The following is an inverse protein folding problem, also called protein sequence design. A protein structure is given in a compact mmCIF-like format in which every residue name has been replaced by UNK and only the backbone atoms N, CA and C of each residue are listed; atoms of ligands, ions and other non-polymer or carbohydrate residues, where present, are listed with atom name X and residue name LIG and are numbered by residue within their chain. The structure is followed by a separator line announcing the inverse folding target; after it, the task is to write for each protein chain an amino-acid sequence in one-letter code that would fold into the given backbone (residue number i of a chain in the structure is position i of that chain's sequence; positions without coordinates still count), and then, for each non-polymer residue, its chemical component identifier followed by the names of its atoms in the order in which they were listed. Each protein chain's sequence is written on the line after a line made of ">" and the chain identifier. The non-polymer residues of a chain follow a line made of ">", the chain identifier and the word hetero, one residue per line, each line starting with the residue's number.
data_IF_352213620853
#
_entry.id   IF_352213620853
#
_cell.length_a   1.000
_cell.length_b   1.000
_cell.length_c   1.000
_cell.angle_alpha   90.00
_cell.angle_beta   90.00
_cell.angle_gamma   90.00
#
_symmetry.space_group_name_H-M   'P 1'
#
loop_
_entity.id
_entity.type
_entity.pdbx_description
1 polymer ?
#
# COMPACT_ATOMS: atom_id res chain seq x y z
N UNK A 1 11.42 -31.20 -6.65
CA UNK A 1 10.22 -30.23 -6.46
C UNK A 1 10.31 -29.64 -5.49
N UNK A 2 10.41 -28.27 -6.16
CA UNK A 2 10.53 -26.89 -5.32
C UNK A 2 9.21 -26.63 -4.33
N UNK A 3 9.77 -27.00 -2.97
CA UNK A 3 8.74 -26.40 -2.04
C UNK A 3 8.79 -24.49 -2.29
N UNK A 4 8.03 -24.33 -2.91
CA UNK A 4 7.63 -22.67 -3.12
C UNK A 4 6.65 -22.69 -1.58
N UNK A 5 7.27 -22.38 -0.12
CA UNK A 5 6.93 -21.93 1.09
C UNK A 5 6.17 -20.67 -0.03
N UNK A 6 4.47 -20.65 -0.15
CA UNK A 6 4.07 -18.96 -0.24
C UNK A 6 4.10 -18.67 0.76
N UNK A 7 4.90 -17.27 0.76
CA UNK A 7 5.10 -16.00 2.35
C UNK A 7 3.37 -15.94 2.55
N UNK A 8 3.09 -16.48 3.23
CA UNK A 8 1.67 -15.75 3.87
C UNK A 8 1.49 -14.64 3.87
N UNK A 9 0.81 -13.58 3.09
CA UNK A 9 0.86 -12.52 2.84
C UNK A 9 0.42 -11.47 4.20
N UNK A 10 0.93 -10.00 4.73
CA UNK A 10 0.43 -9.38 5.16
C UNK A 10 0.86 -9.57 6.77
N UNK A 11 1.29 -10.33 6.96
CA UNK A 11 1.57 -11.05 8.66
C UNK A 11 1.71 -9.90 10.08
N UNK A 12 2.37 -8.95 8.96
CA UNK A 12 2.31 -7.61 10.34
C UNK A 12 1.11 -6.75 10.38
N UNK A 13 0.84 -6.42 9.03
CA UNK A 13 -0.30 -5.62 8.23
C UNK A 13 -1.94 -6.38 9.18
N UNK A 14 -1.70 -7.44 9.11
CA UNK A 14 -3.03 -8.21 10.28
C UNK A 14 -3.05 -8.13 12.00
N UNK A 15 -1.54 -8.18 12.20
CA UNK A 15 -1.38 -8.14 13.75
C UNK A 15 -1.61 -7.01 14.12
N UNK A 16 -2.38 -5.60 13.24
CA UNK A 16 -2.55 -4.19 14.02
C UNK A 16 -1.76 -3.84 15.02
N UNK A 17 -0.78 -3.47 14.65
CA UNK A 17 0.05 -2.95 15.37
C UNK A 17 0.34 -1.31 15.42
N UNK A 18 -0.16 -0.84 14.07
CA UNK A 18 0.21 0.85 13.89
C UNK A 18 -0.76 1.27 14.64
N UNK A 19 -0.97 2.25 15.61
CA UNK A 19 -1.71 3.00 16.73
C UNK A 19 -2.67 3.87 15.58
N UNK A 20 -2.28 4.51 14.16
CA UNK A 20 -3.31 5.23 13.46
C UNK A 20 -4.22 3.83 12.41
N UNK A 21 -4.58 2.97 12.94
CA UNK A 21 -5.76 1.91 12.22
C UNK A 21 -6.02 1.64 13.19
N UNK A 22 -7.83 1.38 13.11
CA UNK A 22 -8.65 0.63 14.04
C UNK A 22 -7.62 -1.14 14.02
N UNK A 23 -8.81 -1.56 14.85
CA UNK A 23 -8.60 -2.67 14.86
C UNK A 23 -9.26 -3.84 13.86
N UNK A 24 -8.37 -4.60 13.02
CA UNK A 24 -8.81 -5.20 12.10
C UNK A 24 -9.91 -6.35 12.42
N UNK A 25 -10.82 -7.19 11.65
CA UNK A 25 -10.92 -7.93 11.07
C UNK A 25 -9.96 -9.34 10.87
N UNK A 26 -10.40 -10.14 12.08
CA UNK A 26 -9.18 -11.55 12.30
C UNK A 26 -9.16 -12.21 10.75
N UNK A 27 -8.45 -12.43 10.43
CA UNK A 27 -8.20 -13.10 9.22
C UNK A 27 -6.87 -14.26 9.20
N UNK A 28 -7.16 -15.45 9.64
CA UNK A 28 -6.13 -16.56 9.68
C UNK A 28 -5.70 -17.00 8.44
N UNK A 29 -4.29 -17.54 8.66
CA UNK A 29 -3.52 -17.82 7.92
C UNK A 29 -3.99 -18.19 6.35
N UNK A 30 -4.32 -19.23 6.55
CA UNK A 30 -5.37 -20.46 5.62
C UNK A 30 -6.38 -19.59 4.48
N UNK A 31 -6.76 -18.38 5.44
CA UNK A 31 -8.04 -17.65 4.80
C UNK A 31 -7.70 -16.11 4.35
N UNK A 32 -6.03 -15.76 4.03
CA UNK A 32 -5.57 -15.26 3.69
C UNK A 32 -5.88 -14.61 1.91
N UNK A 33 -5.82 -16.09 1.35
CA UNK A 33 -6.00 -15.75 -0.12
C UNK A 33 -7.19 -15.63 -0.43
N UNK A 34 -7.88 -14.79 -1.59
CA UNK A 34 -8.87 -14.51 -2.56
C UNK A 34 -9.48 -16.02 -3.05
N UNK A 35 -8.86 -17.10 -3.25
CA UNK A 35 -9.15 -18.30 -3.65
C UNK A 35 -9.68 -19.04 -2.24
N UNK A 36 -9.51 -18.53 -1.23
CA UNK A 36 -10.13 -19.37 -0.03
C UNK A 36 -11.17 -19.23 0.47
N UNK A 37 -12.25 -19.58 0.50
CA UNK A 37 -13.49 -19.13 0.85
C UNK A 37 -13.72 -19.06 2.32
N UNK A 38 -14.43 -17.60 2.80
CA UNK A 38 -14.43 -17.15 3.73
C UNK A 38 -15.91 -16.45 3.96
N UNK A 39 -17.33 -17.28 4.46
CA UNK A 39 -18.10 -17.16 4.17
C UNK A 39 -18.64 -15.76 5.28
N UNK A 40 -17.68 -15.41 6.20
CA UNK A 40 -18.23 -14.63 7.30
C UNK A 40 -17.07 -13.17 7.17
N UNK A 41 -16.36 -12.91 6.06
CA UNK A 41 -15.18 -11.93 6.03
C UNK A 41 -16.09 -10.87 5.42
N UNK A 42 -15.79 -9.77 6.81
CA UNK A 42 -16.17 -8.88 7.20
C UNK A 42 -15.35 -7.62 7.25
N UNK A 43 -14.26 -7.49 6.40
CA UNK A 43 -13.39 -6.13 6.25
C UNK A 43 -13.78 -4.80 7.04
N UNK A 44 -13.13 -4.27 8.23
CA UNK A 44 -13.46 -3.00 8.74
C UNK A 44 -13.40 -1.90 7.87
N UNK A 45 -14.12 -1.06 7.84
CA UNK A 45 -13.96 0.18 6.73
C UNK A 45 -12.91 0.86 7.26
N UNK A 46 -12.33 1.39 6.72
CA UNK A 46 -11.31 2.85 7.03
C UNK A 46 -10.53 3.48 6.21
N UNK A 47 -10.53 5.08 6.64
CA UNK A 47 -9.79 5.90 5.72
C UNK A 47 -9.65 7.03 6.89
N UNK A 48 -8.42 7.11 6.83
CA UNK A 48 -8.10 8.75 7.84
C UNK A 48 -8.96 9.50 7.09
N UNK A 49 -9.21 10.30 7.71
CA UNK A 49 -9.44 11.90 7.72
C UNK A 49 -8.46 12.72 7.03
N UNK A 50 -7.35 12.16 7.25
CA UNK A 50 -6.56 12.98 6.16
C UNK A 50 -6.28 13.07 4.98
N UNK A 51 -6.63 11.47 4.31
CA UNK A 51 -6.73 10.82 3.51
C UNK A 51 -7.97 11.89 2.67
N UNK A 52 -9.16 11.92 3.80
CA UNK A 52 -10.75 12.02 3.37
C UNK A 52 -10.18 13.78 3.19
N UNK A 53 -9.99 14.78 3.66
CA UNK A 53 -9.52 15.89 3.74
C UNK A 53 -8.72 16.05 2.13
N UNK A 54 -8.07 15.80 2.25
CA UNK A 54 -7.32 15.98 0.39
C UNK A 54 -7.49 14.92 -0.22
N UNK A 55 -8.95 14.23 -0.62
CA UNK A 55 -9.57 14.05 -2.17
C UNK A 55 -9.45 15.20 -2.66
N UNK A 56 -9.35 14.58 -3.89
CA UNK A 56 -9.27 15.47 -4.92
C UNK A 56 -10.93 15.93 -5.52
N UNK A 57 -11.91 15.58 -5.75
CA UNK A 57 -13.59 15.62 -5.31
C UNK A 57 -13.69 16.65 -4.41
N UNK A 58 -13.25 17.02 -3.08
CA UNK A 58 -13.80 18.00 -2.02
C UNK A 58 -12.23 19.25 -2.64
N UNK A 59 -10.99 18.97 -2.92
CA UNK A 59 -10.03 19.55 -2.96
C UNK A 59 -9.00 19.65 -3.66
N UNK A 60 -9.46 20.92 -4.46
CA UNK A 60 -8.86 20.60 -6.02
C UNK A 60 -7.65 20.63 -6.11
N UNK A 61 -6.49 20.95 -5.12
CA UNK A 61 -5.00 20.52 -5.06
C UNK A 61 -4.78 18.98 -3.92
N UNK A 62 -5.66 18.32 -3.99
CA UNK A 62 -5.81 17.04 -3.54
C UNK A 62 -4.94 15.91 -3.79
N UNK A 63 -4.35 15.66 -3.28
CA UNK A 63 -3.22 13.78 -3.79
C UNK A 63 -4.26 13.45 -3.43
N UNK A 64 -5.35 12.71 -2.80
CA UNK A 64 -5.80 11.42 -2.81
C UNK A 64 -7.43 11.10 -3.81
N UNK A 65 -7.27 10.08 -4.20
CA UNK A 65 -8.38 9.99 -5.10
C UNK A 65 -9.56 10.34 -4.42
N UNK A 66 -10.75 10.61 -5.12
CA UNK A 66 -12.16 10.54 -4.36
C UNK A 66 -12.39 8.97 -3.73
N UNK A 67 -13.98 9.45 -2.75
CA UNK A 67 -14.13 8.51 -2.47
C UNK A 67 -14.41 7.36 -3.14
N UNK A 68 -15.11 7.46 -4.16
CA UNK A 68 -15.46 6.78 -4.92
C UNK A 68 -14.28 5.85 -6.14
N UNK A 69 -14.00 4.56 -5.88
CA UNK A 69 -12.53 4.51 -7.13
C UNK A 69 -13.36 4.48 -8.72
N UNK A 70 -11.96 4.87 -9.18
CA UNK A 70 -11.76 5.19 -10.22
C UNK A 70 -12.50 3.99 -10.99
N UNK A 71 -13.20 4.23 -12.12
CA UNK A 71 -13.13 3.03 -13.10
C UNK A 71 -11.97 1.97 -13.34
N UNK A 72 -11.98 0.18 -13.43
CA UNK A 72 -11.68 -0.71 -13.45
C UNK A 72 -10.36 -0.64 -14.30
N UNK A 73 -10.90 0.16 -15.60
CA UNK A 73 -9.75 0.35 -16.57
C UNK A 73 -8.71 1.35 -16.43
N UNK A 74 -9.30 2.77 -15.60
CA UNK A 74 -8.07 3.26 -15.36
C UNK A 74 -7.44 2.52 -14.12
N UNK A 75 -7.65 2.16 -13.46
CA UNK A 75 -7.18 2.04 -12.15
C UNK A 75 -5.90 0.11 -12.49
N UNK A 76 -6.40 -0.12 -13.53
CA UNK A 76 -5.35 -1.44 -14.48
C UNK A 76 -3.99 -0.68 -15.12
N UNK A 77 -4.69 0.63 -15.63
CA UNK A 77 -3.07 1.97 -15.92
C UNK A 77 -2.22 2.35 -15.12
N UNK A 78 -2.41 1.97 -13.41
CA UNK A 78 -1.70 2.62 -12.91
C UNK A 78 -0.83 1.31 -12.34
N UNK A 79 -1.53 -0.06 -12.40
CA UNK A 79 -0.84 -1.16 -12.10
C UNK A 79 0.83 -0.95 -13.10
N UNK A 80 1.58 -0.80 -12.09
CA UNK A 80 3.16 -1.14 -12.18
C UNK A 80 3.35 -2.02 -12.78
N UNK A 81 4.18 -2.53 -13.27
CA UNK A 81 5.14 -3.71 -13.21
C UNK A 81 5.22 -4.31 -11.97
N UNK A 82 4.95 -4.31 -10.72
CA UNK A 82 4.54 -4.84 -9.61
C UNK A 82 3.50 -5.67 -9.44
N UNK A 83 2.68 -4.96 -9.44
CA UNK A 83 1.43 -5.70 -9.38
C UNK A 83 1.51 -6.62 -10.94
N UNK A 84 2.05 -6.41 -11.85
CA UNK A 84 1.92 -7.69 -12.52
C UNK A 84 3.13 -8.70 -12.66
N UNK A 85 4.26 -8.48 -12.01
CA UNK A 85 5.05 -9.73 -11.70
C UNK A 85 4.38 -10.26 -10.15
N UNK A 86 3.38 -10.25 -9.64
CA UNK A 86 2.86 -10.43 -9.01
C UNK A 86 1.63 -11.80 -9.39
N UNK A 87 1.88 -11.41 -10.73
CA UNK A 87 1.32 -12.09 -11.49
C UNK A 87 -0.17 -12.52 -10.85
N UNK A 88 -0.88 -11.37 -9.90
CA UNK A 88 -2.16 -11.48 -9.93
C UNK A 88 -3.01 -11.00 -10.88
N UNK A 89 -4.08 -11.26 -11.19
CA UNK A 89 -5.06 -10.34 -11.96
C UNK A 89 -5.63 -9.36 -10.77
N UNK A 90 -5.80 -8.37 -11.54
CA UNK A 90 -7.05 -6.91 -10.87
C UNK A 90 -8.03 -7.89 -10.71
N UNK A 91 -8.44 -7.73 -9.40
CA UNK A 91 -10.18 -8.25 -8.67
C UNK A 91 -10.65 -7.02 -8.15
N UNK A 92 -11.70 -7.53 -8.23
CA UNK A 92 -12.33 -5.68 -7.32
C UNK A 92 -13.82 -6.60 -6.60
N UNK A 93 -13.87 -5.61 -5.44
CA UNK A 93 -15.66 -6.19 -4.91
C UNK A 93 -16.30 -5.98 -5.43
N UNK A 94 -17.42 -5.99 -4.81
CA UNK A 94 -18.87 -5.38 -5.28
C UNK A 94 -18.91 -4.16 -5.69
N UNK A 95 -18.21 -3.36 -4.99
CA UNK A 95 -18.06 -1.55 -5.29
C UNK A 95 -17.14 -0.85 -6.10
N UNK A 96 -16.60 -1.98 -6.86
CA UNK A 96 -15.54 -2.19 -7.68
C UNK A 96 -14.47 -1.36 -7.17
N UNK A 97 -14.08 -1.63 -6.04
CA UNK A 97 -13.02 -1.29 -5.29
C UNK A 97 -11.76 -2.00 -5.56
N UNK A 98 -10.58 -1.67 -5.61
CA UNK A 98 -9.73 -2.88 -6.27
C UNK A 98 -9.10 -3.85 -4.49
N UNK A 99 -9.15 -4.93 -4.52
CA UNK A 99 -8.90 -6.20 -3.85
C UNK A 99 -7.26 -6.32 -3.91
N UNK A 100 -6.64 -5.96 -2.36
CA UNK A 100 -5.09 -6.34 -2.60
C UNK A 100 -4.73 -7.92 -3.55
N UNK A 101 -3.97 -7.25 -4.03
CA UNK A 101 -3.71 -8.63 -5.02
C UNK A 101 -2.38 -9.83 -3.79
N UNK A 102 -2.55 -9.06 -3.22
CA UNK A 102 -1.60 -10.38 -1.68
C UNK A 102 -2.28 -11.22 -0.95
N UNK A 103 -4.24 -10.76 -0.49
CA UNK A 103 -5.03 -11.30 -0.20
C UNK A 103 -5.79 -10.33 0.67
N UNK A 104 -6.64 -11.01 1.65
CA UNK A 104 -7.15 -10.36 2.77
C UNK A 104 -6.32 -9.63 3.51
N UNK A 105 -6.74 -8.60 4.14
CA UNK A 105 -5.78 -8.07 5.72
C UNK A 105 -6.95 -7.64 6.75
N UNK A 106 -8.52 -7.95 6.78
CA UNK A 106 -9.00 -7.34 7.39
C UNK A 106 -9.52 -6.04 7.74
N UNK A 107 -8.98 -5.22 7.04
CA UNK A 107 -9.69 -3.81 6.72
C UNK A 107 -9.70 -4.32 4.76
N UNK A 108 -11.39 -3.13 4.27
CA UNK A 108 -11.41 -2.43 3.07
C UNK A 108 -11.06 -0.93 3.25
N UNK A 109 -10.93 -0.33 2.20
CA UNK A 109 -10.29 1.08 1.66
C UNK A 109 -9.32 1.66 1.78
N UNK A 110 -9.36 2.63 1.45
CA UNK A 110 -7.85 3.20 1.30
C UNK A 110 -6.61 3.39 2.62
N UNK A 111 -7.72 3.44 3.90
CA UNK A 111 -6.94 3.06 5.36
C UNK A 111 -6.12 4.57 4.97
N UNK A 112 -4.92 4.86 5.17
CA UNK A 112 -3.74 6.27 5.11
C UNK A 112 -3.64 6.28 3.48
N UNK A 113 -3.84 5.62 2.52
CA UNK A 113 -2.64 5.91 1.65
C UNK A 113 -4.03 6.37 0.33
N UNK A 114 -3.30 7.44 -0.02
CA UNK A 114 -4.20 8.52 -1.24
C UNK A 114 -4.81 7.81 -1.84
N UNK A 115 -4.19 6.86 -2.80
CA UNK A 115 -4.33 6.33 -3.63
C UNK A 115 -5.49 5.30 -4.10
N UNK A 116 -6.65 4.77 -5.35
CA UNK A 116 -7.00 3.20 -5.68
C UNK A 116 -5.86 2.63 -5.85
N UNK A 117 -5.68 1.51 -5.45
CA UNK A 117 -4.61 0.25 -5.93
C UNK A 117 -3.24 0.68 -5.46
N UNK A 118 -2.32 1.01 -6.11
CA UNK A 118 -0.85 0.98 -5.80
C UNK A 118 -0.96 2.26 -5.28
N UNK A 119 0.44 2.28 -3.94
CA UNK A 119 0.41 3.80 -4.12
C UNK A 119 2.15 3.91 -4.09
N UNK A 120 2.50 4.60 -5.48
CA UNK A 120 4.03 4.65 -5.41
C UNK A 120 4.90 5.39 -4.30
N UNK A 121 6.26 5.18 -3.67
CA UNK A 121 7.01 6.06 -2.92
C UNK A 121 8.13 5.98 -3.83
N UNK A 122 8.85 6.99 -3.96
CA UNK A 122 10.28 7.19 -4.58
C UNK A 122 11.01 7.84 -3.57
N UNK A 123 12.17 7.38 -3.29
CA UNK A 123 12.97 8.07 -2.55
C UNK A 123 14.13 8.70 -3.50
N UNK A 124 14.62 10.21 -3.52
CA UNK A 124 15.97 10.09 -4.50
C UNK A 124 17.10 9.93 -3.30
N UNK A 125 17.66 9.13 -4.52
CA UNK A 125 19.47 9.20 -3.89
C UNK A 125 20.36 10.62 -4.24
N UNK A 126 20.40 11.20 -3.70
CA UNK A 126 21.28 12.49 -4.35
C UNK A 126 22.63 11.98 -3.82
N UNK A 127 23.67 12.11 -5.03
CA UNK A 127 24.98 12.41 -4.38
C UNK A 127 25.93 13.10 -5.36
N UNK A 128 26.83 13.34 -4.45
CA UNK A 128 28.01 13.92 -5.22
C UNK A 128 29.57 13.57 -4.80
N UNK A 129 30.57 14.23 -5.45
CA UNK A 129 31.68 13.28 -5.05
C UNK A 129 32.33 14.95 -4.27
N UNK A 130 33.04 14.51 -3.12
CA UNK A 130 33.92 15.33 -2.70
C UNK A 130 35.13 15.62 -3.13
N UNK A 131 35.06 16.44 -3.62
CA UNK A 131 36.09 17.12 -4.79
C UNK A 131 37.10 17.82 -3.27
N UNK A 132 37.06 18.30 -2.40
CA UNK A 132 37.87 18.85 -1.32
C UNK A 132 38.78 17.92 -0.72
N UNK A 133 38.16 16.46 -1.02
CA UNK A 133 39.28 15.13 -0.47
C UNK A 133 39.80 15.00 -1.43
N UNK A 134 41.24 14.16 -0.74
CA UNK A 134 42.38 13.50 -1.77
C UNK A 134 41.85 12.57 -2.67
N UNK A 135 41.13 11.70 -1.96
CA UNK A 135 40.59 10.37 -2.49
C UNK A 135 38.93 10.83 -3.58
N UNK A 136 38.63 11.97 -3.64
CA UNK A 136 36.91 12.46 -3.92
C UNK A 136 35.71 11.18 -3.81
N UNK A 137 35.82 11.07 -2.61
CA UNK A 137 34.67 10.25 -2.13
C UNK A 137 33.96 10.34 -2.63
N UNK A 138 32.68 9.57 -3.08
CA UNK A 138 31.50 9.47 -3.16
C UNK A 138 30.69 9.45 -1.82
N UNK A 139 29.98 10.77 -1.63
CA UNK A 139 28.75 11.21 -0.73
C UNK A 139 27.57 11.50 -1.17
N UNK A 140 27.08 11.01 0.06
CA UNK A 140 25.13 11.04 -0.03
C UNK A 140 24.62 11.70 0.68
N UNK A 141 23.26 12.33 0.76
CA UNK A 141 22.85 13.43 1.37
C UNK A 141 21.80 12.15 2.26
N UNK A 142 22.06 12.30 3.66
CA UNK A 142 20.71 11.08 4.57
C UNK A 142 20.30 12.08 5.11
N UNK A 143 19.30 12.26 5.26
CA UNK A 143 17.76 12.98 6.06
C UNK A 143 17.58 12.24 7.49
N UNK A 144 17.54 12.84 8.99
CA UNK A 144 17.05 12.46 9.75
C UNK A 144 15.68 12.39 9.56
N UNK A 145 14.49 10.97 9.72
CA UNK A 145 13.44 11.55 9.41
C UNK A 145 12.66 12.17 10.94
N UNK A 146 11.94 13.49 10.69
CA UNK A 146 11.46 14.31 11.76
C UNK A 146 10.22 13.32 12.52
N UNK A 147 9.54 12.24 12.44
CA UNK A 147 8.93 11.46 12.77
C UNK A 147 9.10 10.45 13.85
N UNK A 148 10.20 9.75 13.05
CA UNK A 148 10.48 8.28 13.72
C UNK A 148 12.23 9.08 14.75
N UNK A 149 12.33 9.80 13.90
CA UNK A 149 14.15 9.67 14.31
C UNK A 149 15.51 9.05 13.80
N UNK A 150 14.84 8.43 13.00
CA UNK A 150 15.69 7.35 12.04
C UNK A 150 16.21 8.09 10.55
N UNK A 151 17.99 7.85 10.33
CA UNK A 151 18.39 8.04 9.47
C UNK A 151 17.59 7.14 8.01
#
# INVERSE_FOLDING_TARGET
>A
MQHSSSRVGHKVARSNTHPDYPPRFAVPDDEVAWSSAFPGYAPVEFVADKVLANSCDRKPDGYADPDAPPPAAELKKRGSHEWQALGAPWKFDDSGRPLNPRGRTGLSNRGRLGKWGPNHAGDAIVTRYNREAADSPLEFVAIRRKDTGEW
#
